data_IF_668732343746
#
_entry.id   IF_668732343746
#
_cell.length_a   1.000
_cell.length_b   1.000
_cell.length_c   1.000
_cell.angle_alpha   90.00
_cell.angle_beta   90.00
_cell.angle_gamma   90.00
#
_symmetry.space_group_name_H-M   'P 1'
#
loop_
_entity.id
_entity.type
_entity.pdbx_description
1 polymer ?
#
# COMPACT_ATOMS: atom_id res chain seq x y z
N UNK A 1 -10.14 -65.59 -47.00
CA UNK A 1 -10.31 -64.83 -48.72
C UNK A 1 -10.54 -63.25 -47.98
N UNK A 2 -9.33 -62.22 -48.57
CA UNK A 2 -8.12 -62.81 -49.45
C UNK A 2 -8.02 -60.92 -50.14
N UNK A 3 -6.69 -60.89 -50.22
CA UNK A 3 -5.42 -61.37 -49.73
C UNK A 3 -4.78 -59.62 -48.59
N UNK A 4 -4.55 -60.23 -47.09
CA UNK A 4 -3.32 -60.49 -46.98
C UNK A 4 -2.31 -59.56 -47.44
N UNK A 5 -1.36 -59.19 -46.37
CA UNK A 5 -0.41 -59.78 -45.63
C UNK A 5 -0.05 -58.29 -44.46
N UNK A 6 -0.70 -58.92 -43.25
CA UNK A 6 0.53 -59.84 -42.37
C UNK A 6 1.83 -59.25 -42.13
N UNK A 7 2.40 -58.23 -41.48
CA UNK A 7 2.78 -59.29 -39.86
C UNK A 7 3.19 -58.09 -39.11
N UNK A 8 3.14 -58.25 -37.63
CA UNK A 8 3.14 -58.94 -36.64
C UNK A 8 3.41 -58.46 -34.84
N UNK A 9 3.10 -58.73 -34.12
CA UNK A 9 2.92 -58.27 -32.65
C UNK A 9 4.37 -58.12 -32.12
N UNK A 10 4.65 -57.28 -31.02
CA UNK A 10 5.14 -57.12 -29.61
C UNK A 10 4.34 -56.26 -28.63
N UNK A 11 3.64 -56.53 -27.58
CA UNK A 11 3.72 -56.92 -26.59
C UNK A 11 5.05 -56.28 -25.70
N UNK A 12 5.16 -55.26 -24.92
CA UNK A 12 5.82 -55.50 -23.86
C UNK A 12 5.15 -54.68 -22.87
N UNK A 13 4.90 -55.79 -21.76
CA UNK A 13 5.00 -56.20 -20.22
C UNK A 13 5.90 -54.98 -19.49
N UNK A 14 6.22 -54.29 -18.81
CA UNK A 14 6.92 -54.14 -17.49
C UNK A 14 6.14 -52.55 -16.93
N UNK A 15 5.34 -52.59 -15.89
CA UNK A 15 5.55 -52.63 -14.08
C UNK A 15 6.52 -51.80 -13.83
N UNK A 16 5.42 -51.80 -12.25
CA UNK A 16 5.83 -50.55 -11.29
C UNK A 16 6.13 -49.23 -11.20
N UNK A 17 6.04 -48.35 -10.22
CA UNK A 17 5.28 -48.46 -8.86
C UNK A 17 4.43 -47.44 -8.84
N UNK A 18 3.41 -47.25 -8.21
CA UNK A 18 2.72 -46.40 -7.71
C UNK A 18 2.99 -46.09 -6.43
N UNK A 19 2.81 -44.97 -5.89
CA UNK A 19 3.88 -43.97 -4.50
C UNK A 19 2.33 -44.21 -4.07
N UNK A 20 1.63 -44.31 -2.90
CA UNK A 20 0.58 -44.58 -2.46
C UNK A 20 -0.01 -43.49 -1.57
N UNK A 21 -1.11 -42.84 -1.75
CA UNK A 21 -2.14 -41.90 -1.03
C UNK A 21 -2.69 -42.48 0.33
N UNK A 22 -2.05 -41.97 1.05
CA UNK A 22 -3.30 -42.77 2.49
C UNK A 22 -2.23 -42.19 3.64
N UNK A 23 -2.68 -41.27 4.82
CA UNK A 23 -4.16 -41.26 5.31
C UNK A 23 -3.71 -39.94 6.27
N UNK A 24 -4.63 -38.83 6.79
CA UNK A 24 -5.16 -38.48 7.82
C UNK A 24 -4.92 -39.11 8.75
N UNK A 25 -4.03 -38.47 10.09
CA UNK A 25 -4.84 -39.30 11.66
C UNK A 25 -4.04 -38.12 12.24
N UNK A 26 -5.42 -37.46 12.84
CA UNK A 26 -5.23 -36.60 14.62
C UNK A 26 -4.71 -37.11 15.60
N UNK A 27 -3.69 -36.30 16.16
CA UNK A 27 -3.25 -36.36 17.39
C UNK A 27 -2.94 -35.20 18.77
N UNK A 28 -4.15 -35.13 19.43
CA UNK A 28 -3.95 -33.93 20.04
C UNK A 28 -2.46 -34.32 21.63
N UNK A 29 -1.59 -33.50 21.37
CA UNK A 29 -0.47 -33.76 22.46
C UNK A 29 -0.17 -32.27 23.52
N UNK A 30 -0.69 -31.73 23.89
CA UNK A 30 -0.15 -30.41 24.86
C UNK A 30 1.25 -30.41 24.81
N UNK A 31 2.04 -29.44 24.67
CA UNK A 31 3.67 -29.44 24.64
C UNK A 31 3.73 -27.68 24.34
N UNK A 32 4.50 -27.18 25.46
CA UNK A 32 4.77 -25.88 25.63
C UNK A 32 5.58 -25.31 24.76
N UNK A 33 5.40 -23.57 24.02
CA UNK A 33 6.21 -23.05 23.40
C UNK A 33 7.45 -22.71 23.47
N UNK A 34 8.65 -23.01 22.93
CA UNK A 34 10.44 -22.15 23.34
C UNK A 34 9.70 -20.87 22.81
N UNK A 35 10.56 -19.81 23.07
CA UNK A 35 10.46 -18.71 22.07
C UNK A 35 11.54 -18.83 21.01
N UNK A 36 10.96 -18.66 19.88
CA UNK A 36 11.68 -18.86 18.43
C UNK A 36 12.19 -17.61 18.40
N UNK A 37 14.12 -17.14 18.33
CA UNK A 37 14.53 -16.44 17.37
C UNK A 37 13.92 -16.28 16.48
N UNK A 38 13.80 -15.22 15.79
CA UNK A 38 13.05 -14.45 14.39
C UNK A 38 14.19 -14.32 13.51
N UNK A 39 14.84 -14.97 13.04
CA UNK A 39 15.73 -14.91 11.72
C UNK A 39 15.28 -13.74 10.93
N UNK A 40 15.58 -12.50 11.10
CA UNK A 40 15.58 -11.33 10.38
C UNK A 40 16.48 -11.50 8.83
N UNK A 41 15.73 -12.27 8.25
CA UNK A 41 16.51 -12.60 6.77
C UNK A 41 15.54 -12.07 5.51
N UNK A 42 14.76 -10.81 5.89
CA UNK A 42 14.26 -10.26 4.27
C UNK A 42 13.80 -8.66 4.62
N UNK A 43 14.62 -7.88 5.43
CA UNK A 43 14.10 -6.57 5.07
C UNK A 43 14.94 -6.24 3.93
N UNK A 44 14.53 -5.38 2.68
CA UNK A 44 14.99 -4.95 1.43
C UNK A 44 15.78 -3.39 2.09
N UNK A 45 17.39 -3.40 1.61
CA UNK A 45 18.24 -2.36 2.18
C UNK A 45 17.09 -1.05 1.89
N UNK A 46 17.58 0.06 2.99
CA UNK A 46 16.97 1.50 2.77
C UNK A 46 18.54 2.15 2.65
N UNK A 47 18.63 2.59 1.58
CA UNK A 47 20.15 3.98 1.60
C UNK A 47 20.33 4.90 2.32
N UNK A 48 20.77 4.64 3.65
CA UNK A 48 21.06 6.07 4.42
C UNK A 48 20.45 5.59 6.26
N UNK A 49 21.52 5.60 6.91
CA UNK A 49 21.87 5.85 8.33
C UNK A 49 20.98 7.08 8.70
N UNK A 50 19.85 6.75 9.81
CA UNK A 50 19.56 8.38 9.99
C UNK A 50 19.97 7.94 11.42
N UNK A 51 20.95 8.28 11.73
CA UNK A 51 21.43 8.53 13.41
C UNK A 51 19.95 9.32 13.67
N UNK A 52 18.97 8.57 14.86
CA UNK A 52 17.91 8.97 15.55
C UNK A 52 18.63 9.25 16.59
N UNK A 53 19.53 10.12 16.92
CA UNK A 53 19.57 10.59 18.29
C UNK A 53 18.43 10.93 19.46
N UNK A 54 18.25 9.40 19.86
CA UNK A 54 17.21 9.75 20.83
C UNK A 54 17.53 9.94 22.08
N UNK A 55 17.20 11.24 22.57
CA UNK A 55 17.01 11.72 23.81
C UNK A 55 15.68 12.14 23.86
N UNK A 56 14.72 11.44 24.21
CA UNK A 56 13.73 11.70 25.13
C UNK A 56 12.77 10.35 25.32
N UNK A 57 12.87 10.15 26.90
CA UNK A 57 12.07 9.15 27.83
C UNK A 57 10.97 8.62 27.39
N UNK A 58 10.82 7.40 27.26
CA UNK A 58 9.43 6.63 26.91
C UNK A 58 8.61 7.15 27.86
N UNK A 59 7.38 7.90 28.37
CA UNK A 59 6.19 7.72 28.60
C UNK A 59 5.95 6.83 28.63
N UNK A 60 5.45 5.68 29.31
CA UNK A 60 4.46 4.82 29.61
C UNK A 60 2.71 5.21 30.10
N UNK A 61 2.44 4.80 28.71
CA UNK A 61 0.62 4.84 29.04
C UNK A 61 0.11 4.93 30.28
N UNK A 62 -0.36 5.84 30.97
CA UNK A 62 -1.02 6.27 31.88
C UNK A 62 -2.31 5.85 31.41
N UNK A 63 -2.98 5.07 32.23
CA UNK A 63 -4.24 4.00 32.30
C UNK A 63 -4.91 5.18 32.77
N UNK A 64 -6.57 5.22 32.29
CA UNK A 64 -7.51 6.07 32.96
C UNK A 64 -8.22 5.09 34.01
N UNK A 65 -8.55 6.22 34.96
CA UNK A 65 -9.52 5.23 36.29
C UNK A 65 -10.83 5.31 36.26
N UNK A 66 -11.34 4.27 35.80
CA UNK A 66 -12.80 3.91 36.12
C UNK A 66 -13.35 3.07 35.41
N UNK A 67 -13.03 1.77 34.70
CA UNK A 67 -13.18 0.72 34.50
C UNK A 67 -13.44 -0.40 35.37
N UNK A 68 -14.07 -0.89 36.47
CA UNK A 68 -14.70 -2.24 36.71
C UNK A 68 -15.13 -3.34 36.24
N UNK A 69 -14.43 -4.25 36.29
CA UNK A 69 -15.17 -5.38 35.34
C UNK A 69 -16.50 -6.02 36.41
N UNK A 70 -17.59 -6.53 35.15
CA UNK A 70 -18.49 -6.98 36.18
C UNK A 70 -18.53 -8.72 35.83
N UNK A 71 -18.39 -9.69 37.20
CA UNK A 71 -18.62 -10.66 37.10
C UNK A 71 -19.46 -11.25 36.81
N UNK A 72 -19.71 -12.36 36.27
CA UNK A 72 -20.61 -13.60 35.85
C UNK A 72 -21.78 -13.99 36.52
N UNK A 73 -22.96 -12.94 36.91
CA UNK A 73 -23.86 -13.31 37.54
C UNK A 73 -24.38 -15.48 38.02
N UNK A 74 -24.09 -15.62 39.11
CA UNK A 74 -24.70 -17.10 38.97
C UNK A 74 -25.99 -17.03 40.12
N UNK A 75 -26.95 -17.79 38.92
CA UNK A 75 -28.32 -17.81 39.70
C UNK A 75 -28.62 -18.82 40.51
N UNK A 76 -29.07 -18.70 41.85
CA UNK A 76 -29.46 -19.96 42.80
C UNK A 76 -31.07 -19.86 42.27
N UNK A 77 -31.24 -21.53 41.66
CA UNK A 77 -33.26 -21.55 42.09
C UNK A 77 -33.50 -21.75 43.34
N UNK A 78 -34.54 -20.92 43.41
CA UNK A 78 -35.22 -21.11 44.71
C UNK A 78 -36.48 -21.54 44.57
N UNK A 79 -37.31 -22.54 45.14
CA UNK A 79 -38.17 -23.16 45.26
C UNK A 79 -39.68 -22.02 45.82
N UNK A 80 -40.42 -22.61 45.06
CA UNK A 80 -41.81 -21.45 45.48
C UNK A 80 -41.89 -22.11 47.05
N UNK A 81 -42.23 -21.32 48.52
CA UNK A 81 -42.53 -21.36 49.80
C UNK A 81 -44.23 -20.42 49.30
N UNK A 82 -44.99 -21.20 50.07
CA UNK A 82 -46.40 -20.99 50.43
C UNK A 82 -46.83 -19.32 50.45
N UNK A 83 -48.04 -19.17 49.72
CA UNK A 83 -48.89 -17.83 50.21
C UNK A 83 -48.65 -17.68 51.61
N UNK A 84 -48.96 -16.61 52.05
CA UNK A 84 -48.84 -16.26 53.46
C UNK A 84 -50.15 -15.44 53.54
N UNK A 85 -51.13 -16.21 54.51
CA UNK A 85 -52.34 -15.07 55.47
C UNK A 85 -51.93 -13.69 56.06
N UNK A 86 -53.25 -13.18 55.82
CA UNK A 86 -53.34 -11.69 55.76
C UNK A 86 -54.27 -11.42 57.43
N UNK A 87 -53.30 -11.74 58.46
CA UNK A 87 -53.54 -11.53 59.58
C UNK A 87 -52.81 -10.91 60.84
N UNK A 88 -52.94 -9.65 61.07
CA UNK A 88 -52.29 -8.46 62.23
C UNK A 88 -51.59 -9.12 63.01
N UNK A 89 -50.16 -8.79 63.01
CA UNK A 89 -49.51 -8.11 64.31
C UNK A 89 -48.65 -7.21 64.29
N UNK A 90 -48.59 -5.64 64.64
CA UNK A 90 -47.46 -4.82 64.84
C UNK A 90 -45.99 -5.40 65.60
N UNK A 91 -44.94 -5.49 65.19
CA UNK A 91 -43.94 -5.51 65.71
C UNK A 91 -43.28 -4.57 65.01
N UNK A 92 -43.03 -3.48 65.43
CA UNK A 92 -42.05 -2.49 64.80
C UNK A 92 -40.73 -2.81 64.31
N UNK A 93 -40.78 -3.54 63.26
CA UNK A 93 -39.32 -3.17 62.14
C UNK A 93 -39.19 -2.73 61.32
N UNK A 94 -38.63 -1.53 61.68
CA UNK A 94 -38.38 -0.45 60.45
C UNK A 94 -37.74 -1.18 59.24
N UNK A 95 -38.39 -1.46 58.18
CA UNK A 95 -37.80 -2.40 57.08
C UNK A 95 -37.05 -1.02 56.40
N UNK A 96 -35.34 -0.41 56.41
CA UNK A 96 -34.69 0.59 56.01
C UNK A 96 -34.90 -0.04 54.73
N UNK A 97 -35.25 0.49 53.60
CA UNK A 97 -35.61 0.12 52.20
C UNK A 97 -33.88 0.20 51.16
N UNK A 98 -33.11 -0.92 51.65
CA UNK A 98 -31.58 -0.88 50.90
C UNK A 98 -32.37 -0.60 49.55
N UNK A 99 -32.60 0.89 49.10
CA UNK A 99 -32.30 1.95 47.85
C UNK A 99 -30.95 1.82 47.76
N UNK A 100 -30.34 1.16 47.12
CA UNK A 100 -28.74 1.45 46.12
C UNK A 100 -29.03 2.60 45.95
N UNK A 101 -28.78 3.42 46.61
CA UNK A 101 -29.00 4.99 46.02
C UNK A 101 -27.51 5.11 45.06
N UNK A 102 -27.64 4.96 43.55
CA UNK A 102 -26.62 5.66 43.08
C UNK A 102 -26.37 6.89 42.94
N UNK A 103 -25.63 7.06 43.60
CA UNK A 103 -25.64 8.52 43.85
C UNK A 103 -24.40 9.33 42.65
N UNK A 104 -25.39 9.43 41.49
CA UNK A 104 -24.94 10.31 40.19
C UNK A 104 -24.64 11.61 41.13
N UNK A 105 -23.88 12.20 40.73
CA UNK A 105 -23.37 13.57 41.68
C UNK A 105 -23.51 14.54 40.78
N UNK A 106 -23.72 15.68 40.96
CA UNK A 106 -24.30 16.94 40.37
C UNK A 106 -22.93 17.18 39.36
N UNK A 107 -21.69 16.61 39.33
CA UNK A 107 -20.82 16.83 39.09
C UNK A 107 -20.95 15.81 37.33
N UNK A 108 -21.33 14.40 37.48
CA UNK A 108 -21.76 13.53 37.01
C UNK A 108 -22.64 13.96 35.94
N UNK A 109 -23.89 14.60 36.61
CA UNK A 109 -24.45 15.65 35.53
C UNK A 109 -23.94 16.23 34.50
N UNK A 110 -23.22 17.38 34.99
CA UNK A 110 -22.73 18.27 34.02
C UNK A 110 -21.96 17.88 32.88
N UNK A 111 -20.95 16.62 33.52
CA UNK A 111 -20.39 15.79 32.66
C UNK A 111 -21.15 15.27 31.17
N UNK A 112 -22.23 14.66 31.62
CA UNK A 112 -23.27 14.06 30.87
C UNK A 112 -23.50 15.02 30.09
N UNK A 113 -24.40 15.89 30.84
CA UNK A 113 -24.82 17.12 29.46
C UNK A 113 -23.94 17.72 28.79
N UNK A 114 -22.85 18.29 29.14
CA UNK A 114 -21.08 18.45 28.27
C UNK A 114 -21.28 17.60 27.14
N UNK A 115 -21.00 16.12 27.95
CA UNK A 115 -21.05 15.13 26.50
C UNK A 115 -22.39 15.34 25.46
N UNK A 116 -23.34 15.27 26.10
CA UNK A 116 -24.38 15.24 24.88
C UNK A 116 -25.16 16.63 23.86
N UNK A 117 -24.28 17.73 24.48
CA UNK A 117 -24.00 18.51 23.75
C UNK A 117 -22.93 18.44 22.70
N UNK A 118 -21.69 17.93 22.86
CA UNK A 118 -20.79 17.69 21.98
C UNK A 118 -20.94 16.77 21.22
N UNK A 119 -21.89 15.88 21.47
CA UNK A 119 -22.23 14.51 20.49
C UNK A 119 -23.15 15.13 20.09
N UNK A 120 -24.19 16.25 20.29
CA UNK A 120 -25.06 17.06 18.87
C UNK A 120 -24.65 17.87 18.16
N UNK A 121 -23.36 18.32 18.33
CA UNK A 121 -22.96 19.58 17.38
C UNK A 121 -21.84 18.81 16.53
N UNK A 122 -21.40 17.53 17.25
CA UNK A 122 -20.74 16.32 16.44
C UNK A 122 -21.83 16.02 15.24
N UNK A 123 -23.25 15.39 15.63
CA UNK A 123 -23.98 14.98 14.74
C UNK A 123 -24.63 15.92 13.49
N UNK A 124 -24.51 16.98 14.25
CA UNK A 124 -24.89 18.82 13.32
C UNK A 124 -23.74 18.39 11.95
N UNK A 125 -22.59 18.19 12.54
CA UNK A 125 -21.62 18.45 11.50
C UNK A 125 -21.26 17.20 10.92
N UNK A 126 -21.94 16.79 10.08
CA UNK A 126 -22.52 15.58 9.11
C UNK A 126 -20.90 15.16 8.13
N UNK A 127 -20.55 16.35 7.66
CA UNK A 127 -19.76 16.23 6.64
C UNK A 127 -18.04 15.81 7.85
N UNK A 128 -17.92 16.29 8.53
CA UNK A 128 -16.96 16.20 9.80
C UNK A 128 -16.82 14.79 9.94
N UNK A 129 -17.98 14.42 10.63
CA UNK A 129 -18.37 13.07 11.30
C UNK A 129 -18.21 12.20 9.75
N UNK A 130 -18.78 12.25 8.37
CA UNK A 130 -18.24 11.11 7.72
C UNK A 130 -16.73 11.66 7.48
N UNK A 131 -16.03 11.80 7.24
CA UNK A 131 -14.40 12.00 7.11
C UNK A 131 -13.70 11.70 8.21
N UNK A 132 -14.17 11.46 9.16
CA UNK A 132 -13.58 11.06 10.91
C UNK A 132 -13.46 9.18 10.75
N UNK A 133 -15.27 8.89 10.18
CA UNK A 133 -15.39 8.17 10.12
C UNK A 133 -14.46 7.11 9.58
N UNK A 134 -14.66 7.33 7.57
CA UNK A 134 -14.07 6.87 6.81
C UNK A 134 -12.38 6.98 7.55
N UNK A 135 -11.73 8.10 7.50
CA UNK A 135 -10.21 7.91 7.75
C UNK A 135 -10.23 7.07 9.11
N UNK A 136 -11.02 6.71 9.92
CA UNK A 136 -10.90 5.68 11.19
C UNK A 136 -11.15 4.32 10.84
N UNK A 137 -11.94 4.33 9.86
CA UNK A 137 -12.45 2.98 8.92
C UNK A 137 -10.79 2.47 8.05
N UNK A 138 -10.41 2.98 7.19
CA UNK A 138 -9.19 3.29 6.42
C UNK A 138 -8.37 2.80 7.54
N UNK A 139 -7.71 2.93 8.22
CA UNK A 139 -6.91 3.08 9.26
C UNK A 139 -7.51 1.83 10.80
N UNK A 140 -8.68 1.14 10.69
CA UNK A 140 -8.70 0.13 11.22
C UNK A 140 -7.80 -1.09 11.66
N UNK A 141 -7.29 -1.40 10.58
CA UNK A 141 -6.22 -2.65 10.98
C UNK A 141 -5.52 -2.67 9.23
N UNK A 142 -4.12 -3.37 9.63
CA UNK A 142 -3.45 -3.58 8.93
C UNK A 142 -3.71 -3.91 7.43
N UNK A 143 -5.25 -4.57 7.18
CA UNK A 143 -5.97 -5.28 6.08
C UNK A 143 -6.44 -4.33 5.54
N UNK A 144 -7.42 -3.13 6.37
CA UNK A 144 -7.87 -2.09 6.04
C UNK A 144 -7.07 -1.09 4.94
N UNK A 145 -6.15 -0.68 5.91
CA UNK A 145 -4.78 0.05 5.21
C UNK A 145 -3.95 0.11 4.28
N UNK A 146 -3.97 -1.59 3.37
CA UNK A 146 -3.45 -2.38 2.61
C UNK A 146 -4.15 -2.10 1.60
N UNK A 147 -5.38 -2.78 1.88
CA UNK A 147 -6.40 -2.35 0.98
C UNK A 147 -6.91 -1.01 0.22
N UNK A 148 -7.23 -0.18 1.01
CA UNK A 148 -7.45 1.10 0.75
C UNK A 148 -6.44 2.24 0.10
N UNK A 149 -5.21 1.91 1.00
CA UNK A 149 -4.19 2.98 0.85
C UNK A 149 -2.85 1.92 -0.15
N UNK A 150 -3.19 0.92 -0.25
CA UNK A 150 -1.85 -0.09 -0.72
C UNK A 150 -0.38 -0.32 -0.06
N UNK A 151 -0.72 0.54 1.20
CA UNK A 151 0.63 0.79 2.40
C UNK A 151 0.34 -0.75 3.03
N UNK A 152 1.48 -1.44 2.97
CA UNK A 152 1.03 -2.82 3.97
C UNK A 152 0.87 -3.19 4.79
N UNK A 153 0.80 -1.97 5.88
CA UNK A 153 0.44 -1.97 7.68
C UNK A 153 0.25 -0.28 8.10
N UNK A 154 -0.55 0.10 9.28
CA UNK A 154 -0.35 1.10 9.84
C UNK A 154 1.05 1.49 10.17
N UNK A 155 1.99 0.81 10.83
CA UNK A 155 2.97 1.62 11.22
C UNK A 155 4.46 2.72 10.09
N UNK A 156 4.11 1.27 8.72
CA UNK A 156 4.64 1.86 7.62
C UNK A 156 3.62 3.12 7.35
N UNK A 157 2.65 3.32 7.03
CA UNK A 157 1.51 4.21 7.03
C UNK A 157 1.99 5.54 7.57
N UNK A 158 2.02 5.45 8.93
CA UNK A 158 2.61 6.73 9.57
C UNK A 158 3.97 7.09 9.29
N UNK A 159 5.28 6.26 9.51
CA UNK A 159 5.79 6.75 9.34
C UNK A 159 6.76 7.15 7.86
N UNK A 160 5.56 6.99 6.70
CA UNK A 160 5.51 7.61 5.75
C UNK A 160 4.94 8.77 5.77
N UNK A 161 4.17 9.48 6.82
CA UNK A 161 3.28 10.20 6.68
C UNK A 161 4.15 11.55 7.65
N UNK A 162 4.95 10.96 8.95
CA UNK A 162 6.27 11.30 9.59
C UNK A 162 7.24 12.38 8.76
N UNK A 163 7.58 11.29 8.02
CA UNK A 163 8.53 12.09 6.95
C UNK A 163 8.11 13.41 5.64
N UNK A 164 7.35 13.11 6.06
CA UNK A 164 5.94 13.90 4.92
C UNK A 164 5.72 15.23 5.72
N UNK A 165 4.84 15.19 6.72
CA UNK A 165 4.76 16.65 7.95
C UNK A 165 5.38 17.61 8.29
N UNK A 166 6.78 16.76 8.59
CA UNK A 166 7.92 18.10 9.16
C UNK A 166 8.23 18.98 7.34
N UNK A 167 7.80 18.55 6.69
CA UNK A 167 7.81 19.74 5.32
C UNK A 167 6.12 20.12 4.85
N UNK A 168 5.11 19.93 5.24
CA UNK A 168 3.82 19.53 4.99
C UNK A 168 3.32 21.70 5.48
N UNK A 169 3.71 21.81 6.48
CA UNK A 169 3.51 23.00 6.86
C UNK A 169 3.52 24.38 5.97
N UNK A 170 4.28 24.26 5.04
CA UNK A 170 4.40 25.26 4.27
C UNK A 170 3.82 24.94 2.40
N UNK A 171 2.80 23.84 2.51
CA UNK A 171 2.15 23.47 1.25
C UNK A 171 1.17 24.73 0.85
N UNK A 172 1.41 24.81 -0.28
CA UNK A 172 0.39 25.76 -1.11
C UNK A 172 -0.25 24.92 -2.13
N UNK A 173 -2.06 24.77 -2.11
CA UNK A 173 -3.26 24.02 -2.73
C UNK A 173 -2.61 24.64 -4.23
N UNK A 174 -2.08 23.78 -5.01
CA UNK A 174 -2.27 24.02 -6.32
C UNK A 174 -4.05 25.18 -7.10
N UNK A 175 -3.10 26.03 -7.88
CA UNK A 175 -4.87 26.44 -8.01
C UNK A 175 -4.30 27.51 -9.39
N UNK A 176 -3.61 26.49 -10.28
CA UNK A 176 -3.24 26.63 -11.89
C UNK A 176 -1.81 27.24 -11.80
N UNK A 177 -1.34 27.92 -13.12
CA UNK A 177 -0.09 28.75 -13.24
C UNK A 177 0.25 29.56 -12.05
N UNK A 178 -0.43 30.53 -11.51
CA UNK A 178 -0.09 31.73 -10.80
C UNK A 178 0.34 30.76 -9.31
N UNK A 179 -0.16 29.92 -8.98
CA UNK A 179 0.14 29.10 -7.95
C UNK A 179 1.59 28.55 -7.58
N UNK A 180 2.23 28.43 -8.80
CA UNK A 180 4.21 28.29 -8.54
C UNK A 180 4.55 29.40 -8.32
N UNK A 181 4.10 30.73 -7.89
CA UNK A 181 5.57 31.30 -7.38
C UNK A 181 4.76 31.69 -5.51
N UNK A 182 6.55 31.47 -5.07
CA UNK A 182 6.40 31.41 -3.33
C UNK A 182 5.62 33.09 -3.11
N UNK A 183 4.73 32.36 -1.77
CA UNK A 183 3.93 33.53 -1.58
C UNK A 183 5.18 34.25 0.16
N UNK A 184 4.55 35.58 0.18
CA UNK A 184 5.06 36.21 1.21
C UNK A 184 4.89 35.67 2.99
N UNK A 185 3.96 34.56 2.91
CA UNK A 185 3.60 34.17 4.23
C UNK A 185 4.70 32.60 4.09
N UNK A 186 5.22 32.58 3.15
CA UNK A 186 6.53 30.84 3.09
C UNK A 186 7.11 31.59 3.40
N UNK A 187 7.89 33.04 3.03
CA UNK A 187 9.69 33.11 3.62
C UNK A 187 9.13 33.83 4.81
N UNK A 188 8.50 34.12 5.81
CA UNK A 188 8.74 34.30 7.30
C UNK A 188 7.51 33.70 8.33
N UNK A 189 7.93 33.79 9.26
CA UNK A 189 6.90 33.47 10.79
C UNK A 189 5.73 33.82 10.53
N UNK A 190 5.03 34.87 9.08
CA UNK A 190 3.60 34.86 9.27
C UNK A 190 2.65 33.94 8.81
N UNK A 191 1.18 34.00 9.72
CA UNK A 191 0.76 32.60 9.35
C UNK A 191 -0.37 32.92 8.36
N UNK A 192 -0.36 31.66 7.20
CA UNK A 192 -1.19 32.21 6.06
C UNK A 192 -2.33 32.44 6.01
N UNK A 193 -2.65 33.42 4.87
CA UNK A 193 -3.84 34.56 4.99
C UNK A 193 -4.83 33.35 4.17
N UNK A 194 -5.75 33.49 4.61
CA UNK A 194 -7.14 33.10 4.12
C UNK A 194 -8.26 31.91 4.89
N UNK A 195 -9.21 31.41 4.93
CA UNK A 195 -9.48 30.13 5.23
C UNK A 195 -8.81 29.29 5.76
N UNK A 196 -9.22 28.42 6.87
CA UNK A 196 -8.38 27.60 7.48
C UNK A 196 -8.74 26.13 6.27
N UNK A 197 -7.65 25.08 6.78
CA UNK A 197 -7.93 23.81 6.05
C UNK A 197 -8.75 23.59 6.09
N UNK A 198 -10.10 22.77 5.50
CA UNK A 198 -11.18 22.44 6.33
C UNK A 198 -10.49 20.59 6.53
N UNK A 199 -9.85 19.97 5.90
CA UNK A 199 -9.12 18.53 6.44
C UNK A 199 -7.64 19.07 6.91
N UNK A 200 -7.55 17.94 7.66
CA UNK A 200 -6.16 17.73 8.25
C UNK A 200 -5.15 16.92 7.36
N UNK A 201 -3.97 17.54 7.66
CA UNK A 201 -3.17 16.71 6.53
C UNK A 201 -3.02 15.14 6.90
N UNK A 202 -3.41 14.82 7.58
CA UNK A 202 -3.73 13.40 7.92
C UNK A 202 -4.14 12.73 6.95
N UNK A 203 -6.03 13.65 6.87
CA UNK A 203 -7.23 13.66 6.07
C UNK A 203 -6.53 13.30 4.22
N UNK A 204 -6.15 14.65 3.71
CA UNK A 204 -5.54 14.99 2.44
C UNK A 204 -4.58 13.81 2.08
N UNK A 205 -3.84 13.51 3.24
CA UNK A 205 -2.79 12.44 2.70
C UNK A 205 -3.55 11.03 2.30
N UNK A 206 -4.56 10.68 3.40
CA UNK A 206 -5.85 9.14 3.19
C UNK A 206 -6.41 9.57 2.00
N UNK A 207 -6.98 10.51 1.92
CA UNK A 207 -7.62 10.71 0.64
C UNK A 207 -6.66 10.48 -0.67
N UNK A 208 -5.55 11.27 -0.70
CA UNK A 208 -4.58 11.54 -1.81
C UNK A 208 -4.15 9.87 -1.89
N UNK A 209 -4.05 9.12 -1.23
CA UNK A 209 -3.61 7.36 -1.43
C UNK A 209 -4.65 6.62 -1.56
N UNK A 210 -5.92 6.51 -0.69
CA UNK A 210 -7.49 6.11 -1.46
C UNK A 210 -7.25 6.08 -3.16
N UNK A 211 -7.03 7.37 -3.24
CA UNK A 211 -7.05 8.10 -4.94
C UNK A 211 -6.29 7.02 -5.67
N UNK A 212 -5.01 6.87 -5.68
CA UNK A 212 -4.10 6.52 -6.20
C UNK A 212 -4.01 4.59 -6.40
N UNK A 213 -4.78 4.47 -4.97
CA UNK A 213 -4.69 2.93 -4.91
C UNK A 213 -5.98 2.29 -6.03
N UNK A 214 -7.43 2.81 -5.16
CA UNK A 214 -8.22 2.44 -5.41
C UNK A 214 -8.91 3.28 -7.06
N UNK A 215 -8.40 4.08 -7.77
CA UNK A 215 -8.85 4.63 -9.26
C UNK A 215 -10.33 5.36 -8.76
N UNK A 216 -10.73 6.11 -7.39
CA UNK A 216 -11.85 6.47 -7.35
C UNK A 216 -12.09 8.02 -7.66
N UNK A 217 -13.28 7.90 -8.64
CA UNK A 217 -13.53 9.69 -8.85
C UNK A 217 -13.87 10.70 -7.91
N UNK A 218 -13.38 12.29 -8.69
CA UNK A 218 -13.42 13.33 -7.83
C UNK A 218 -14.63 13.27 -6.80
N UNK A 219 -15.66 12.69 -7.69
CA UNK A 219 -17.32 13.11 -6.50
C UNK A 219 -17.30 11.88 -5.77
N UNK A 220 -17.31 10.85 -5.57
CA UNK A 220 -17.28 9.89 -4.48
C UNK A 220 -16.24 10.47 -3.51
N UNK A 221 -14.80 11.06 -3.79
CA UNK A 221 -13.80 11.37 -2.77
C UNK A 221 -14.48 13.08 -2.30
N UNK A 222 -15.23 13.44 -3.11
CA UNK A 222 -16.15 14.56 -2.85
C UNK A 222 -17.00 14.24 -1.37
N UNK A 223 -18.06 13.67 -1.30
CA UNK A 223 -19.08 12.47 -0.95
C UNK A 223 -18.53 12.34 0.75
N UNK A 224 -17.26 11.67 0.33
CA UNK A 224 -16.68 10.86 1.77
C UNK A 224 -16.57 11.80 2.49
N UNK A 225 -15.51 12.71 1.87
CA UNK A 225 -14.42 13.98 2.58
C UNK A 225 -15.40 15.01 3.13
N UNK A 226 -16.62 15.58 2.77
CA UNK A 226 -17.39 16.35 2.92
C UNK A 226 -16.84 17.91 2.39
N UNK A 227 -16.27 17.69 1.19
CA UNK A 227 -15.80 18.45 -0.19
C UNK A 227 -16.01 18.91 -1.07
N UNK A 228 -15.82 20.03 -1.82
CA UNK A 228 -16.15 19.87 -2.94
C UNK A 228 -15.05 19.39 -3.95
N UNK A 229 -15.68 19.12 -5.35
CA UNK A 229 -14.86 18.10 -6.41
C UNK A 229 -13.53 19.07 -6.40
N UNK A 230 -13.63 20.57 -7.11
CA UNK A 230 -12.54 21.03 -6.77
C UNK A 230 -11.72 21.01 -5.85
N UNK A 231 -11.86 21.03 -4.66
CA UNK A 231 -10.63 20.79 -3.31
C UNK A 231 -10.63 19.59 -3.85
N UNK A 232 -11.36 18.35 -3.75
CA UNK A 232 -10.42 17.22 -4.16
C UNK A 232 -9.22 16.73 -5.13
N UNK A 233 -9.61 17.69 -6.37
CA UNK A 233 -8.48 18.10 -7.10
C UNK A 233 -7.37 18.55 -6.95
N UNK A 234 -7.79 19.92 -6.38
CA UNK A 234 -6.55 20.77 -5.72
C UNK A 234 -5.62 20.24 -4.67
N UNK A 235 -6.60 19.53 -3.85
CA UNK A 235 -5.67 18.83 -2.63
C UNK A 235 -4.37 17.58 -3.45
N UNK A 236 -4.87 16.56 -4.67
CA UNK A 236 -4.49 15.52 -4.75
C UNK A 236 -3.69 16.08 -5.66
N UNK A 237 -3.38 17.20 -6.42
CA UNK A 237 -2.47 17.59 -7.64
C UNK A 237 -1.25 18.43 -6.48
N UNK A 238 -1.53 18.98 -5.17
CA UNK A 238 -0.70 19.49 -4.38
C UNK A 238 -0.25 18.28 -3.94
N UNK A 239 -0.35 17.11 -3.37
CA UNK A 239 0.29 16.16 -2.52
C UNK A 239 0.81 15.10 -3.32
N UNK A 240 0.16 14.97 -4.51
CA UNK A 240 0.94 13.73 -5.42
C UNK A 240 2.35 14.96 -6.42
N UNK A 241 2.01 16.55 -6.56
CA UNK A 241 3.35 16.95 -7.14
C UNK A 241 4.50 16.83 -5.76
N UNK A 242 3.71 17.23 -4.92
CA UNK A 242 4.49 17.30 -3.55
C UNK A 242 5.24 16.25 -2.64
N UNK A 243 4.62 14.70 -3.08
CA UNK A 243 5.33 13.37 -2.78
C UNK A 243 6.51 13.22 -3.91
N UNK A 244 5.93 12.99 -4.69
CA UNK A 244 6.80 13.13 -6.65
C UNK A 244 8.49 14.33 -5.90
N UNK A 245 8.37 14.47 -5.30
CA UNK A 245 9.70 15.94 -5.08
C UNK A 245 10.08 15.76 -3.90
N UNK A 246 9.58 14.65 -3.38
CA UNK A 246 9.87 14.30 -2.23
C UNK A 246 10.61 12.52 -2.07
N UNK A 247 9.78 12.21 -2.67
CA UNK A 247 10.24 10.36 -2.93
C UNK A 247 11.37 10.55 -4.24
N UNK A 248 11.37 11.11 -5.24
CA UNK A 248 11.98 10.88 -6.28
C UNK A 248 13.56 11.37 -5.95
N UNK A 249 14.05 12.02 -4.87
CA UNK A 249 14.80 11.88 -4.29
C UNK A 249 15.78 10.32 -3.55
N UNK A 250 14.73 9.73 -3.44
CA UNK A 250 15.11 7.87 -3.07
C UNK A 250 15.94 7.55 -3.83
N UNK A 251 15.38 8.00 -5.55
CA UNK A 251 15.82 7.18 -6.33
C UNK A 251 16.95 7.36 -6.72
N UNK A 252 17.54 6.08 -6.64
CA UNK A 252 19.19 6.22 -6.73
C UNK A 252 19.81 5.39 -7.37
N UNK A 253 20.65 5.46 -8.16
CA UNK A 253 21.34 5.21 -9.18
C UNK A 253 22.92 4.84 -8.35
N UNK A 254 22.75 2.90 -7.72
CA UNK A 254 23.58 3.14 -6.80
C UNK A 254 24.97 2.52 -7.39
N UNK A 255 25.96 2.47 -6.68
CA UNK A 255 27.21 1.95 -7.44
C UNK A 255 27.21 0.45 -7.94
N UNK A 256 28.57 0.34 -8.58
CA UNK A 256 28.66 -1.60 -8.95
C UNK A 256 28.75 -2.52 -7.57
N UNK A 257 30.27 -1.36 -6.84
CA UNK A 257 29.74 -2.68 -5.61
C UNK A 257 28.63 -2.72 -4.59
N UNK A 258 27.64 -1.35 -4.98
CA UNK A 258 26.01 -1.72 -4.08
C UNK A 258 25.72 -2.85 -4.37
N UNK A 259 25.16 -2.54 -5.67
CA UNK A 259 25.16 -3.99 -6.37
C UNK A 259 25.25 -5.33 -6.09
N UNK A 260 26.46 -5.54 -6.23
CA UNK A 260 27.12 -6.73 -6.50
C UNK A 260 27.17 -7.21 -4.63
N UNK A 261 26.72 -6.33 -3.96
CA UNK A 261 26.81 -6.40 -2.28
C UNK A 261 25.48 -7.34 -1.89
N UNK A 262 24.08 -6.37 -2.55
CA UNK A 262 23.15 -6.59 -1.98
C UNK A 262 22.53 -7.24 -3.07
N UNK A 263 23.22 -8.06 -4.65
CA UNK A 263 23.04 -8.94 -5.06
C UNK A 263 22.47 -10.41 -4.23
N UNK A 264 20.97 -10.72 -4.31
CA UNK A 264 20.40 -11.87 -4.41
C UNK A 264 21.23 -13.09 -4.52
N UNK A 265 21.95 -14.05 -4.07
CA UNK A 265 22.94 -15.42 -3.88
C UNK A 265 21.83 -15.85 -5.13
N UNK A 266 21.18 -16.34 -5.49
CA UNK A 266 20.33 -16.98 -6.40
C UNK A 266 20.27 -15.93 -7.23
N UNK A 267 20.21 -14.73 -7.65
CA UNK A 267 20.95 -13.87 -9.17
C UNK A 267 22.04 -13.71 -9.47
N UNK A 268 22.59 -13.90 -8.46
CA UNK A 268 24.11 -13.87 -8.37
C UNK A 268 24.75 -14.83 -9.35
N UNK A 269 24.27 -16.40 -9.08
CA UNK A 269 25.23 -17.06 -9.20
C UNK A 269 24.85 -17.42 -10.81
N UNK A 270 23.54 -16.52 -11.70
CA UNK A 270 23.55 -16.79 -12.83
C UNK A 270 23.62 -15.39 -13.79
N UNK A 271 23.81 -14.56 -12.82
CA UNK A 271 23.65 -13.31 -13.74
C UNK A 271 24.25 -12.32 -12.14
N UNK A 272 25.94 -12.73 -12.30
CA UNK A 272 26.78 -12.00 -11.54
C UNK A 272 27.38 -10.91 -11.72
N UNK A 273 26.93 -10.00 -13.26
CA UNK A 273 26.75 -8.89 -13.68
C UNK A 273 26.19 -7.90 -13.78
N UNK A 274 24.83 -8.18 -13.66
CA UNK A 274 23.77 -7.87 -13.95
C UNK A 274 23.75 -6.28 -12.89
N UNK A 275 23.85 -5.14 -13.57
CA UNK A 275 23.81 -4.03 -13.04
C UNK A 275 22.61 -3.21 -12.58
N UNK A 276 21.42 -3.42 -13.92
CA UNK A 276 20.08 -2.89 -13.94
C UNK A 276 19.29 -3.77 -14.33
N UNK A 277 18.08 -4.14 -14.14
CA UNK A 277 17.36 -4.80 -14.82
C UNK A 277 16.09 -3.54 -15.54
N UNK A 278 15.69 -3.61 -16.54
CA UNK A 278 14.98 -2.56 -17.47
C UNK A 278 13.89 -3.06 -18.17
N UNK A 279 12.71 -2.31 -18.06
CA UNK A 279 11.19 -2.62 -18.61
C UNK A 279 10.42 -1.45 -18.90
N UNK A 280 9.86 -1.30 -19.93
CA UNK A 280 8.97 -0.17 -20.54
C UNK A 280 7.82 -0.68 -20.22
N UNK A 281 6.93 0.12 -18.85
CA UNK A 281 5.80 -0.30 -18.18
C UNK A 281 4.57 0.52 -19.08
N UNK A 282 3.57 0.05 -19.51
CA UNK A 282 2.50 0.93 -20.07
C UNK A 282 1.49 0.68 -18.51
N UNK A 283 0.59 2.28 -18.65
CA UNK A 283 -0.42 2.31 -17.50
C UNK A 283 -1.93 3.32 -18.37
N UNK A 284 -2.73 2.29 -18.65
CA UNK A 284 -3.76 2.70 -19.18
C UNK A 284 -4.15 4.47 -18.95
N UNK A 285 -4.90 4.88 -19.75
CA UNK A 285 -5.29 6.33 -19.76
C UNK A 285 -6.75 6.03 -19.91
N UNK A 286 -7.37 7.57 -19.68
CA UNK A 286 -8.94 7.83 -20.10
C UNK A 286 -8.30 8.29 -21.32
N UNK A 287 -9.88 7.68 -21.81
CA UNK A 287 -9.41 8.48 -23.66
C UNK A 287 -9.65 9.65 -23.65
N UNK A 288 -8.46 10.40 -24.17
CA UNK A 288 -7.94 11.38 -24.82
C UNK A 288 -9.32 12.28 -25.27
N UNK A 289 -9.57 13.15 -25.05
CA UNK A 289 -10.37 14.18 -25.86
C UNK A 289 -9.74 14.28 -27.00
N UNK A 290 -8.72 15.20 -27.29
CA UNK A 290 -8.16 15.96 -28.60
C UNK A 290 -7.51 14.18 -29.38
N UNK A 291 -7.94 14.34 -30.65
CA UNK A 291 -7.89 13.68 -31.79
C UNK A 291 -6.04 13.18 -31.65
N UNK A 292 -5.10 14.05 -31.27
CA UNK A 292 -3.54 14.24 -31.71
C UNK A 292 -2.90 13.59 -30.18
N UNK A 293 -3.53 13.88 -29.49
CA UNK A 293 -3.27 13.33 -27.76
C UNK A 293 -4.39 11.56 -27.81
N UNK A 294 -4.87 11.36 -28.30
CA UNK A 294 -5.54 9.90 -28.64
C UNK A 294 -4.72 8.91 -30.04
N UNK A 295 -4.35 9.32 -30.48
CA UNK A 295 -2.91 9.06 -31.85
C UNK A 295 -1.75 9.12 -30.80
N UNK A 296 -1.24 10.02 -30.40
CA UNK A 296 -0.15 9.58 -29.62
C UNK A 296 0.09 9.09 -28.48
N UNK A 297 -1.06 8.86 -27.84
CA UNK A 297 -1.47 7.61 -26.64
C UNK A 297 -1.16 6.16 -27.42
N UNK A 298 -1.96 6.07 -28.09
CA UNK A 298 -2.56 5.02 -28.63
C UNK A 298 -1.23 3.86 -28.33
N UNK A 299 -1.66 2.93 -28.05
CA UNK A 299 -0.90 1.28 -28.34
C UNK A 299 -1.45 0.90 -29.05
N UNK A 300 -0.88 0.39 -30.29
CA UNK A 300 -1.61 -0.89 -31.11
C UNK A 300 -1.25 -2.26 -30.24
N UNK A 301 -0.38 -2.05 -29.53
CA UNK A 301 -0.03 -3.95 -28.48
C UNK A 301 -0.96 -3.98 -27.49
N UNK A 302 -1.81 -2.74 -26.76
CA UNK A 302 -2.38 -2.78 -25.65
C UNK A 302 -4.23 -2.72 -26.55
N UNK A 303 -4.19 -1.77 -27.55
CA UNK A 303 -5.17 -2.07 -28.43
C UNK A 303 -6.22 -0.77 -27.56
N UNK A 304 -5.58 0.22 -27.31
CA UNK A 304 -5.82 1.10 -25.88
C UNK A 304 -4.86 2.04 -25.60
N UNK A 305 -5.87 3.93 -25.31
CA UNK A 305 -4.58 4.64 -25.13
C UNK A 305 -3.61 4.17 -23.63
N UNK A 306 -2.61 4.08 -24.27
CA UNK A 306 -1.50 4.25 -22.71
C UNK A 306 -0.50 5.08 -22.33
N UNK A 307 0.23 5.20 -21.31
CA UNK A 307 1.20 5.71 -20.84
C UNK A 307 2.21 5.36 -21.27
N UNK A 308 3.58 5.53 -21.32
CA UNK A 308 4.71 4.35 -21.02
C UNK A 308 6.15 5.20 -20.44
N UNK A 309 6.55 4.39 -19.48
CA UNK A 309 8.09 4.66 -19.12
C UNK A 309 8.66 4.00 -18.87
N UNK A 310 10.12 4.12 -19.23
CA UNK A 310 11.39 3.46 -18.58
C UNK A 310 11.57 2.71 -17.53
N UNK A 311 11.51 1.95 -16.25
CA UNK A 311 11.70 1.49 -15.46
C UNK A 311 12.76 1.08 -15.05
N UNK A 312 14.32 1.36 -14.37
CA UNK A 312 15.74 0.53 -14.12
C UNK A 312 15.39 0.28 -12.28
N UNK A 313 15.56 -1.50 -12.60
CA UNK A 313 15.21 -2.11 -11.20
C UNK A 313 17.04 -2.47 -10.56
N UNK A 314 17.12 -2.72 -9.30
CA UNK A 314 18.03 -3.43 -9.27
C UNK A 314 17.92 -4.61 -9.38
N UNK A 315 19.05 -6.00 -9.54
CA UNK A 315 19.24 -7.17 -8.96
C UNK A 315 18.41 -7.77 -7.42
N UNK A 316 18.14 -6.68 -6.45
CA UNK A 316 17.32 -6.81 -4.90
C UNK A 316 16.18 -6.11 -5.35
N UNK A 317 15.49 -6.00 -6.13
CA UNK A 317 14.26 -5.61 -6.40
C UNK A 317 13.51 -3.98 -6.17
N UNK A 318 14.73 -3.04 -6.08
CA UNK A 318 14.51 -1.88 -5.79
C UNK A 318 14.72 -0.39 -7.00
N UNK A 319 14.13 0.53 -6.85
CA UNK A 319 14.02 1.14 -8.19
C UNK A 319 15.22 1.80 -8.06
N UNK A 320 15.83 2.06 -9.18
CA UNK A 320 17.18 2.70 -9.58
C UNK A 320 16.70 4.32 -10.76
N UNK A 321 16.13 3.70 -11.68
CA UNK A 321 15.74 4.48 -12.50
C UNK A 321 14.30 4.81 -12.91
N UNK A 322 13.94 5.67 -12.97
CA UNK A 322 12.38 5.89 -13.59
C UNK A 322 12.07 7.18 -14.32
N UNK A 323 12.19 7.03 -15.90
CA UNK A 323 12.32 8.30 -16.69
C UNK A 323 10.73 8.82 -16.66
N UNK A 324 10.64 10.50 -17.69
CA UNK A 324 9.28 10.67 -17.91
C UNK A 324 8.42 9.61 -18.70
N UNK A 325 7.24 10.41 -18.68
CA UNK A 325 6.17 9.56 -19.26
C UNK A 325 5.88 9.33 -21.04
N UNK A 326 6.27 8.75 -21.67
CA UNK A 326 6.29 8.86 -22.76
C UNK A 326 4.71 8.46 -23.36
N UNK A 327 4.01 8.86 -24.75
CA UNK A 327 3.02 8.48 -24.93
C UNK A 327 3.20 6.40 -25.88
N UNK A 328 2.11 5.63 -25.39
CA UNK A 328 2.25 4.32 -25.79
C UNK A 328 2.08 4.18 -27.12
N UNK A 329 2.60 4.79 -28.04
CA UNK A 329 2.99 4.64 -29.49
C UNK A 329 4.72 4.55 -29.67
N UNK A 330 5.24 5.50 -28.37
CA UNK A 330 6.82 5.48 -28.60
C UNK A 330 7.19 3.96 -28.29
N UNK A 331 8.49 4.23 -29.05
CA UNK A 331 9.36 2.80 -29.06
C UNK A 331 10.13 2.86 -27.70
N UNK A 332 10.66 1.30 -27.01
CA UNK A 332 11.16 1.00 -25.95
C UNK A 332 12.49 1.82 -26.09
N UNK A 333 13.18 1.45 -27.49
CA UNK A 333 14.54 1.78 -27.83
C UNK A 333 14.56 3.27 -28.08
N UNK A 334 13.06 3.93 -28.49
CA UNK A 334 13.43 5.84 -28.49
C UNK A 334 13.30 6.14 -26.76
N UNK A 335 12.91 5.45 -26.06
CA UNK A 335 12.65 5.96 -24.77
C UNK A 335 13.85 5.73 -23.91
N UNK A 336 14.47 4.65 -24.21
CA UNK A 336 15.91 4.54 -23.72
C UNK A 336 16.96 5.60 -23.90
N UNK A 337 16.82 5.44 -24.99
CA UNK A 337 17.72 6.65 -26.07
C UNK A 337 17.60 8.11 -24.96
N UNK A 338 16.65 8.43 -25.30
CA UNK A 338 15.80 9.65 -24.64
C UNK A 338 15.85 9.89 -23.44
N UNK A 339 15.45 8.86 -22.62
CA UNK A 339 15.22 9.12 -21.28
C UNK A 339 16.26 9.66 -19.67
N UNK A 340 17.69 9.77 -20.57
CA UNK A 340 18.70 9.75 -20.13
C UNK A 340 19.49 8.52 -19.25
N UNK A 341 18.74 7.65 -19.56
CA UNK A 341 19.37 6.61 -18.89
C UNK A 341 20.46 5.64 -19.50
N UNK A 342 21.10 5.81 -20.36
CA UNK A 342 22.24 6.60 -20.80
C UNK A 342 23.42 6.75 -20.29
N UNK A 343 23.06 7.87 -19.56
CA UNK A 343 23.86 8.18 -18.75
C UNK A 343 24.70 7.52 -17.54
N UNK A 344 23.96 6.61 -17.11
CA UNK A 344 24.11 6.15 -16.04
C UNK A 344 24.82 4.81 -16.28
N UNK A 345 24.78 4.44 -17.86
CA UNK A 345 25.63 3.24 -17.87
C UNK A 345 27.48 3.56 -18.39
N UNK A 346 27.95 2.79 -17.43
CA UNK A 346 29.34 2.26 -16.98
C UNK A 346 30.11 1.16 -17.90
N UNK A 347 31.28 1.76 -18.47
CA UNK A 347 31.98 -0.08 -18.89
C UNK A 347 32.05 -0.97 -17.84
N UNK A 348 31.31 -2.24 -18.67
CA UNK A 348 31.58 -3.16 -17.90
C UNK A 348 30.16 -3.82 -17.52
N UNK A 349 29.01 -2.86 -17.63
CA UNK A 349 27.58 -3.20 -17.50
C UNK A 349 26.79 -4.06 -17.54
N UNK A 350 26.39 -5.05 -17.46
CA UNK A 350 25.59 -5.97 -18.13
C UNK A 350 23.82 -5.60 -17.43
N UNK A 351 22.74 -5.43 -18.65
CA UNK A 351 22.08 -4.66 -18.82
C UNK A 351 20.93 -5.77 -19.13
N UNK A 352 19.56 -6.26 -18.17
CA UNK A 352 18.85 -6.93 -18.02
C UNK A 352 17.84 -6.61 -19.05
N UNK A 353 16.97 -7.14 -20.28
CA UNK A 353 15.94 -6.33 -20.00
C UNK A 353 15.04 -7.54 -20.88
N UNK A 354 13.63 -7.42 -21.33
CA UNK A 354 12.99 -8.46 -21.85
C UNK A 354 12.91 -8.84 -23.15
N UNK A 355 12.29 -9.46 -23.98
CA UNK A 355 12.70 -9.79 -25.24
C UNK A 355 12.14 -8.83 -26.01
N UNK A 356 12.93 -8.41 -26.89
CA UNK A 356 12.65 -7.02 -28.05
C UNK A 356 13.21 -6.03 -27.63
N UNK A 357 13.74 -5.73 -26.54
CA UNK A 357 14.50 -3.90 -26.66
C UNK A 357 16.29 -4.51 -27.20
N UNK A 358 15.59 -3.96 -28.51
CA UNK A 358 17.05 -3.53 -29.40
C UNK A 358 17.74 -2.35 -29.03
N UNK A 359 18.47 -2.43 -28.05
CA UNK A 359 19.57 -1.15 -27.56
C UNK A 359 20.94 -1.83 -27.52
N UNK A 360 21.33 -3.08 -28.47
CA UNK A 360 22.69 -3.53 -27.69
C UNK A 360 23.65 -2.81 -28.62
N UNK A 361 23.19 -2.24 -29.71
CA UNK A 361 24.42 -0.87 -29.95
C UNK A 361 24.56 0.12 -29.38
N UNK A 362 23.40 1.01 -28.67
CA UNK A 362 23.33 2.17 -27.29
C UNK A 362 24.28 1.31 -26.69
N UNK A 363 24.61 0.15 -26.04
CA UNK A 363 25.16 -0.68 -24.96
C UNK A 363 26.51 -0.69 -25.14
N UNK A 364 26.76 -0.98 -26.47
CA UNK A 364 28.07 -1.58 -27.06
C UNK A 364 28.71 -0.10 -27.06
N UNK A 365 28.93 0.65 -27.27
CA UNK A 365 28.93 2.85 -27.41
C UNK A 365 29.67 2.96 -26.26
N UNK A 366 28.61 1.62 -24.98
CA UNK A 366 29.14 2.55 -23.64
C UNK A 366 29.96 0.74 -23.18
N UNK A 367 30.57 0.40 -24.27
CA UNK A 367 31.43 -0.81 -23.54
C UNK A 367 30.32 -1.95 -22.49
N UNK A 368 29.29 -1.88 -22.63
CA UNK A 368 28.00 -2.41 -22.09
C UNK A 368 27.56 -3.59 -22.60
N UNK A 369 27.05 -4.76 -21.76
CA UNK A 369 26.55 -5.77 -22.36
C UNK A 369 24.98 -5.61 -22.27
N UNK A 370 24.08 -6.51 -22.99
CA UNK A 370 23.00 -6.53 -22.87
C UNK A 370 22.23 -7.93 -23.15
N UNK A 371 21.44 -8.42 -21.88
CA UNK A 371 21.37 -9.70 -21.21
C UNK A 371 19.84 -9.67 -21.52
N UNK A 372 19.46 -10.89 -22.31
CA UNK A 372 17.87 -10.62 -22.84
C UNK A 372 17.82 -12.23 -23.55
N UNK A 373 16.28 -12.90 -23.46
CA UNK A 373 16.03 -14.04 -24.01
C UNK A 373 16.07 -13.49 -26.18
N UNK A 374 16.79 -15.03 -26.18
CA UNK A 374 16.81 -15.06 -27.96
C UNK A 374 15.78 -14.89 -28.22
N UNK A 375 15.67 -14.85 -29.83
CA UNK A 375 14.34 -14.08 -30.66
C UNK A 375 13.78 -15.64 -31.01
N UNK A 376 12.80 -14.99 -30.90
CA UNK A 376 11.81 -16.84 -31.53
C UNK A 376 11.97 -16.79 -33.07
N UNK A 377 13.10 -17.57 -33.10
CA UNK A 377 13.13 -18.44 -34.78
C UNK A 377 11.38 -18.84 -35.22
N UNK A 378 11.02 -18.50 -36.37
CA UNK A 378 9.91 -19.19 -36.77
C UNK A 378 10.12 -20.51 -37.13
N UNK A 379 9.83 -20.74 -36.58
CA UNK A 379 9.25 -22.37 -36.17
C UNK A 379 8.60 -22.54 -38.33
N UNK A 380 9.87 -23.43 -38.97
CA UNK A 380 9.79 -23.97 -40.34
C UNK A 380 8.32 -25.00 -40.72
N UNK A 381 8.38 -25.53 -39.12
CA UNK A 381 7.05 -26.85 -39.15
C UNK A 381 5.52 -26.11 -38.34
N UNK A 382 4.94 -25.36 -38.56
CA UNK A 382 4.18 -24.38 -38.09
C UNK A 382 3.91 -24.31 -36.45
N UNK A 383 3.01 -23.30 -36.04
CA UNK A 383 2.24 -23.01 -34.67
C UNK A 383 1.76 -24.63 -33.81
N UNK A 384 3.23 -24.46 -33.19
CA UNK A 384 2.45 -25.72 -32.16
C UNK A 384 3.81 -26.07 -31.73
N UNK A 385 5.00 -25.95 -31.79
CA UNK A 385 6.55 -26.49 -30.99
C UNK A 385 7.67 -26.00 -31.15
N UNK A 386 7.83 -24.88 -30.11
CA UNK A 386 9.04 -24.32 -29.34
C UNK A 386 9.94 -25.67 -29.42
N UNK A 387 11.00 -25.29 -29.68
CA UNK A 387 12.22 -25.78 -29.86
C UNK A 387 13.11 -25.28 -28.68
N UNK A 388 13.14 -25.87 -27.54
CA UNK A 388 13.44 -25.63 -26.03
C UNK A 388 15.36 -25.63 -26.56
#
# INVERSE_FOLDING_TARGET
MGRKTSNSTQVGTDNNLESPMHACNSDHHHGSIPESQVIFSAIPYVCGEVEVISTEKFVTTEYLPGQRYVSKLNYPTHKPTKDHDYSYHRDDKVLVDSSTQTEVTANDIRLLEQENDRLKHTLEDKESLSREIFVKHVTKDDKHVKFYTGVQNFAILMGIFQLLITKCSKLKYWSGKGSVNDKNYQTGNKLKPGPQRKLTDFQEFILTLVRLRLGLIDYHLADIFGISKTRVSQIFTTWITFMSGLFGKLIKWPSKQQVRKHMPHSFKMLYPKTRCIIDCTEFFFQHPRSPTAQASTYSTYKSKNTGKCLLGISPSGTFTFVSDVYGGNVSDRFITEKSGFMDYIEEGDDIMADRGFTIRDLLTEKKATLNMPPFTRKCVWGKRKDLM
#
